data_IF_566058197012
#
_entry.id   IF_566058197012
#
_cell.length_a   1.000
_cell.length_b   1.000
_cell.length_c   1.000
_cell.angle_alpha   90.00
_cell.angle_beta   90.00
_cell.angle_gamma   90.00
#
_symmetry.space_group_name_H-M   'P 1'
#
loop_
_entity.id
_entity.type
_entity.pdbx_description
1 polymer ?
#
# COMPACT_ATOMS: atom_id res chain seq x y z
N UNK A 1 -81.52 9.62 -7.19
CA UNK A 1 -81.07 9.45 -8.98
C UNK A 1 -82.04 8.83 -9.61
N UNK A 2 -82.83 9.52 -10.25
CA UNK A 2 -84.14 9.10 -11.13
C UNK A 2 -83.52 9.45 -12.40
N UNK A 3 -83.27 8.18 -13.21
CA UNK A 3 -83.14 8.40 -14.82
C UNK A 3 -81.02 8.56 -15.05
N UNK A 4 -80.40 7.99 -14.34
CA UNK A 4 -78.99 7.56 -14.31
C UNK A 4 -79.13 6.35 -14.48
N UNK A 5 -78.17 5.90 -15.71
CA UNK A 5 -77.63 4.42 -15.95
C UNK A 5 -76.38 4.77 -15.69
N UNK A 6 -75.78 3.23 -15.39
CA UNK A 6 -74.27 3.10 -14.81
C UNK A 6 -73.44 2.71 -15.63
N UNK A 7 -72.31 2.48 -16.12
CA UNK A 7 -71.41 1.51 -16.73
C UNK A 7 -70.14 1.27 -15.86
N UNK A 8 -70.22 -0.19 -15.26
CA UNK A 8 -68.98 -0.53 -14.76
C UNK A 8 -67.65 -0.39 -14.99
N UNK A 9 -66.95 -0.14 -14.14
CA UNK A 9 -65.61 0.22 -14.68
C UNK A 9 -64.81 -0.77 -13.74
N UNK A 10 -65.10 -1.12 -12.61
CA UNK A 10 -64.43 -1.91 -11.44
C UNK A 10 -64.39 -1.81 -9.96
N UNK A 11 -63.89 -2.37 -8.98
CA UNK A 11 -63.68 -2.16 -7.84
C UNK A 11 -62.70 -2.19 -7.10
N UNK A 12 -62.25 -1.61 -6.58
CA UNK A 12 -61.32 -1.20 -5.22
C UNK A 12 -61.45 -1.83 -4.02
N UNK A 13 -60.57 -2.73 -3.80
CA UNK A 13 -61.12 -2.75 -1.97
C UNK A 13 -60.08 -2.34 -1.42
N UNK A 14 -60.45 -1.80 0.31
CA UNK A 14 -60.02 -1.18 0.84
C UNK A 14 -59.99 -1.60 1.91
N UNK A 15 -58.92 -2.14 2.48
CA UNK A 15 -57.96 -2.83 3.52
C UNK A 15 -57.26 -2.25 4.21
N UNK A 16 -56.34 -1.69 4.01
CA UNK A 16 -54.55 -0.98 3.96
C UNK A 16 -54.95 0.39 3.60
N UNK A 17 -53.87 1.37 4.87
CA UNK A 17 -53.82 2.31 4.74
C UNK A 17 -53.48 2.77 3.20
N UNK A 18 -52.67 2.17 2.15
CA UNK A 18 -52.01 2.22 1.44
C UNK A 18 -52.84 2.09 0.44
N UNK A 19 -54.00 1.43 0.42
CA UNK A 19 -55.51 1.29 -0.49
C UNK A 19 -55.98 2.89 -0.51
N UNK A 20 -56.11 3.52 -0.15
CA UNK A 20 -56.06 5.45 -0.12
C UNK A 20 -55.40 5.90 -1.24
N UNK A 21 -53.89 5.60 -1.11
CA UNK A 21 -53.08 6.25 -2.17
C UNK A 21 -53.48 5.40 -3.66
N UNK A 22 -53.75 4.22 -3.65
CA UNK A 22 -53.66 3.14 -5.10
C UNK A 22 -55.30 3.60 -5.60
N UNK A 23 -56.53 3.54 -4.48
CA UNK A 23 -57.69 4.44 -5.07
C UNK A 23 -57.73 5.55 -5.71
N UNK A 24 -57.09 6.76 -4.83
CA UNK A 24 -56.82 8.11 -5.20
C UNK A 24 -56.01 8.53 -6.44
N UNK A 25 -54.65 7.75 -7.16
CA UNK A 25 -54.54 7.55 -8.61
C UNK A 25 -55.33 7.10 -9.27
N UNK A 26 -55.74 6.65 -8.93
CA UNK A 26 -56.79 5.61 -10.20
C UNK A 26 -58.11 6.32 -10.68
N UNK A 27 -58.57 7.09 -9.40
CA UNK A 27 -59.34 7.93 -9.69
C UNK A 27 -58.84 9.20 -10.50
N UNK A 28 -57.69 9.53 -10.28
CA UNK A 28 -57.20 10.74 -10.80
C UNK A 28 -56.64 10.27 -12.14
N UNK A 29 -56.31 9.44 -12.84
CA UNK A 29 -56.26 8.88 -13.81
C UNK A 29 -57.87 8.97 -15.16
N UNK A 30 -58.47 7.91 -14.39
CA UNK A 30 -59.67 7.83 -14.82
C UNK A 30 -60.43 9.15 -14.87
N UNK A 31 -60.19 10.52 -14.25
CA UNK A 31 -60.40 11.13 -14.56
C UNK A 31 -59.95 11.99 -15.46
N UNK A 32 -58.59 12.30 -15.59
CA UNK A 32 -57.70 12.63 -16.92
C UNK A 32 -58.21 12.08 -18.17
N UNK A 33 -58.32 10.71 -18.12
CA UNK A 33 -58.85 9.69 -19.09
C UNK A 33 -59.89 10.43 -19.78
N UNK A 34 -61.11 10.64 -19.09
CA UNK A 34 -62.18 11.10 -19.44
C UNK A 34 -62.10 12.86 -19.28
N UNK A 35 -61.01 13.41 -19.35
CA UNK A 35 -61.08 14.81 -19.65
C UNK A 35 -61.50 16.04 -18.72
N UNK A 36 -61.51 15.52 -17.35
CA UNK A 36 -62.25 16.51 -16.39
C UNK A 36 -60.79 17.56 -16.74
N UNK A 37 -61.10 18.95 -16.23
CA UNK A 37 -59.64 20.28 -16.08
C UNK A 37 -59.15 19.57 -14.60
N UNK A 38 -58.20 20.13 -14.34
CA UNK A 38 -56.76 19.93 -13.27
C UNK A 38 -58.10 20.52 -12.28
N UNK A 39 -58.59 21.36 -12.39
CA UNK A 39 -59.49 21.69 -10.45
C UNK A 39 -60.72 20.71 -9.98
N UNK A 40 -61.05 20.42 -11.32
CA UNK A 40 -62.27 19.38 -11.44
C UNK A 40 -61.87 17.44 -10.67
N UNK A 41 -60.44 17.61 -11.25
CA UNK A 41 -59.49 16.01 -10.72
C UNK A 41 -59.31 16.38 -9.56
N UNK A 42 -59.20 17.67 -9.01
CA UNK A 42 -58.81 17.65 -7.55
C UNK A 42 -59.86 17.61 -7.04
N UNK A 43 -60.66 18.07 -7.36
CA UNK A 43 -62.15 18.20 -6.36
C UNK A 43 -62.73 16.55 -6.44
N UNK A 44 -62.40 15.95 -7.30
CA UNK A 44 -63.00 14.03 -7.42
C UNK A 44 -62.32 13.45 -6.57
N UNK A 45 -60.61 13.98 -6.86
CA UNK A 45 -59.78 13.07 -5.88
C UNK A 45 -59.75 13.11 -4.34
N UNK A 46 -60.29 14.29 -4.01
CA UNK A 46 -60.35 14.96 -2.83
C UNK A 46 -61.63 13.96 -1.92
N UNK A 47 -62.83 14.10 -3.00
CA UNK A 47 -63.53 13.64 -2.28
C UNK A 47 -63.52 12.14 -2.03
N UNK A 48 -62.71 11.62 -3.22
CA UNK A 48 -62.33 9.66 -3.10
C UNK A 48 -61.89 9.52 -1.79
N UNK A 49 -60.46 10.36 -1.82
CA UNK A 49 -59.66 9.94 -0.80
C UNK A 49 -60.17 9.91 0.65
N UNK A 50 -61.36 11.18 1.16
CA UNK A 50 -62.35 11.19 1.81
C UNK A 50 -62.87 10.03 2.20
N UNK A 51 -63.56 9.44 0.95
CA UNK A 51 -64.59 8.45 1.43
C UNK A 51 -63.85 6.97 2.16
N UNK A 52 -62.80 6.94 1.06
CA UNK A 52 -61.78 5.64 1.87
C UNK A 52 -61.14 5.90 2.82
N UNK A 53 -60.96 6.99 3.43
CA UNK A 53 -60.79 6.64 4.34
C UNK A 53 -61.29 6.75 5.54
N UNK A 54 -62.54 7.30 5.42
CA UNK A 54 -64.07 6.87 6.39
C UNK A 54 -64.45 5.27 6.13
N UNK A 55 -63.96 4.80 5.32
CA UNK A 55 -64.63 3.20 5.08
C UNK A 55 -63.04 2.79 5.65
N UNK A 56 -62.06 3.01 5.54
CA UNK A 56 -60.66 2.45 6.55
C UNK A 56 -60.99 2.56 7.95
N UNK A 57 -61.12 4.06 8.41
CA UNK A 57 -61.28 3.96 9.37
C UNK A 57 -62.39 3.80 10.63
N UNK A 58 -63.39 3.70 9.97
CA UNK A 58 -65.07 3.44 10.69
C UNK A 58 -65.27 2.11 10.76
N UNK A 59 -65.30 0.80 9.41
CA UNK A 59 -65.44 -0.39 9.06
C UNK A 59 -64.32 -0.97 8.64
N UNK A 60 -63.15 -0.47 8.93
CA UNK A 60 -62.24 -1.72 8.22
C UNK A 60 -61.78 -2.08 6.85
N UNK A 61 -63.24 -2.86 6.42
CA UNK A 61 -63.00 -3.39 5.24
C UNK A 61 -64.10 -2.53 4.34
N UNK A 62 -64.43 -2.33 3.01
CA UNK A 62 -64.98 -1.71 2.12
C UNK A 62 -64.41 -1.73 0.52
N UNK A 63 -65.14 -1.69 -0.51
CA UNK A 63 -65.20 -0.98 -1.47
C UNK A 63 -65.18 0.13 -2.07
N UNK A 64 -64.70 0.66 -3.24
CA UNK A 64 -64.54 1.87 -4.36
C UNK A 64 -65.15 1.47 -5.46
N UNK A 65 -66.57 1.47 -5.57
CA UNK A 65 -66.56 1.10 -6.92
C UNK A 65 -66.70 1.90 -7.68
N UNK A 66 -66.01 1.97 -9.52
CA UNK A 66 -65.99 3.02 -10.40
C UNK A 66 -66.63 2.91 -11.23
N UNK A 67 -67.93 3.70 -12.21
CA UNK A 67 -68.48 3.66 -13.33
C UNK A 67 -68.74 4.64 -13.54
N UNK A 68 -68.61 4.96 -15.38
CA UNK A 68 -69.75 6.13 -16.29
C UNK A 68 -70.30 6.30 -15.46
N UNK A 69 -71.00 7.40 -15.42
CA UNK A 69 -72.58 7.69 -15.16
C UNK A 69 -73.35 8.06 -16.22
N UNK A 70 -74.29 7.70 -17.39
CA UNK A 70 -75.14 8.55 -18.14
C UNK A 70 -76.51 8.92 -17.51
N UNK A 71 -76.78 10.20 -17.96
CA UNK A 71 -78.60 10.87 -18.15
C UNK A 71 -78.79 11.22 -19.20
N UNK A 72 -79.43 10.77 -19.93
CA UNK A 72 -80.13 10.59 -21.55
C UNK A 72 -78.92 9.81 -22.38
N UNK A 73 -79.15 11.09 -23.04
CA UNK A 73 -78.64 10.27 -24.52
C UNK A 73 -77.33 11.35 -24.38
N UNK A 74 -76.82 12.38 -23.64
CA UNK A 74 -75.88 13.39 -24.05
C UNK A 74 -75.24 13.46 -22.84
N UNK A 75 -75.66 13.32 -21.60
CA UNK A 75 -74.43 13.54 -20.58
C UNK A 75 -74.03 12.30 -19.79
N UNK A 76 -72.77 12.54 -19.56
CA UNK A 76 -71.51 11.25 -19.38
C UNK A 76 -70.68 12.21 -18.20
N UNK A 77 -70.55 11.14 -17.12
CA UNK A 77 -69.85 11.63 -15.99
C UNK A 77 -69.30 10.29 -14.94
N UNK A 78 -68.25 10.81 -14.13
CA UNK A 78 -67.76 9.97 -13.25
C UNK A 78 -68.11 9.76 -12.40
N UNK A 79 -68.93 7.89 -11.87
CA UNK A 79 -69.79 7.89 -11.01
C UNK A 79 -68.85 7.08 -9.99
N UNK A 80 -69.05 7.64 -8.70
CA UNK A 80 -67.71 6.44 -7.81
C UNK A 80 -68.91 6.11 -6.55
N UNK A 81 -68.96 5.26 -6.48
CA UNK A 81 -69.60 4.56 -5.28
C UNK A 81 -68.84 4.27 -4.15
N UNK A 82 -69.07 4.47 -2.94
CA UNK A 82 -68.48 4.12 -1.67
C UNK A 82 -69.16 2.72 -0.89
N UNK A 83 -68.41 2.09 -0.57
CA UNK A 83 -69.89 1.00 0.13
C UNK A 83 -68.92 -0.07 1.22
N UNK A 84 -69.03 0.42 2.43
CA UNK A 84 -68.79 -0.48 3.77
C UNK A 84 -69.77 -1.13 4.09
N UNK A 85 -69.28 -2.11 4.92
CA UNK A 85 -70.22 -3.36 5.97
C UNK A 85 -70.16 -2.93 7.03
N UNK A 86 -70.06 -1.71 7.82
CA UNK A 86 -69.92 -1.16 8.96
C UNK A 86 -71.00 -0.98 9.80
N UNK A 87 -70.85 -0.43 11.16
CA UNK A 87 -71.96 -0.37 12.33
C UNK A 87 -72.96 0.80 11.40
N UNK A 88 -73.07 1.32 10.09
CA UNK A 88 -74.01 2.16 9.62
C UNK A 88 -73.84 4.01 10.19
N UNK A 89 -74.59 4.76 10.00
CA UNK A 89 -74.10 5.84 10.75
C UNK A 89 -76.10 6.31 11.33
N UNK A 90 -75.83 6.64 12.41
CA UNK A 90 -77.42 6.70 12.80
C UNK A 90 -78.18 7.80 12.25
N UNK A 91 -79.54 8.19 12.32
CA UNK A 91 -80.18 9.19 11.29
C UNK A 91 -79.93 10.50 11.76
N UNK A 92 -79.98 10.23 13.21
CA UNK A 92 -80.03 11.96 14.01
C UNK A 92 -78.67 12.67 13.84
N UNK A 93 -77.58 11.13 13.58
CA UNK A 93 -75.88 12.03 13.38
C UNK A 93 -76.38 12.20 12.15
N UNK A 94 -76.79 11.27 11.31
CA UNK A 94 -76.19 11.62 9.69
C UNK A 94 -77.12 13.14 9.27
N UNK A 95 -78.08 13.36 9.50
CA UNK A 95 -78.78 14.92 9.49
C UNK A 95 -77.76 16.11 10.10
N UNK A 96 -77.01 15.49 11.09
CA UNK A 96 -76.15 16.32 11.67
C UNK A 96 -74.60 16.88 10.88
N UNK A 97 -74.07 15.54 10.35
CA UNK A 97 -73.17 15.67 9.54
C UNK A 97 -73.89 16.26 8.21
N UNK A 98 -74.48 16.28 7.25
CA UNK A 98 -74.85 16.96 6.56
C UNK A 98 -75.24 18.38 6.41
N UNK A 99 -75.63 18.98 7.71
CA UNK A 99 -75.89 20.31 7.95
C UNK A 99 -73.95 20.97 8.60
N UNK A 100 -73.57 20.01 8.63
CA UNK A 100 -72.17 20.79 8.62
C UNK A 100 -71.80 20.97 10.39
N UNK A 101 -72.76 20.71 11.29
CA UNK A 101 -72.87 21.04 12.85
C UNK A 101 -72.36 19.63 13.62
N UNK A 102 -71.89 18.65 12.78
CA UNK A 102 -71.39 17.72 13.46
C UNK A 102 -69.45 17.87 13.47
N UNK A 103 -69.45 17.39 14.93
CA UNK A 103 -67.84 17.45 15.30
C UNK A 103 -67.20 16.35 15.71
N UNK A 104 -66.55 15.23 14.61
CA UNK A 104 -66.13 14.35 15.10
C UNK A 104 -64.91 14.51 16.46
N UNK A 105 -64.82 13.16 17.10
CA UNK A 105 -64.15 13.31 17.94
C UNK A 105 -62.32 13.03 17.60
N UNK A 106 -62.30 13.03 16.45
CA UNK A 106 -60.54 13.08 15.98
C UNK A 106 -60.41 14.22 15.59
N UNK A 107 -61.21 15.33 14.92
CA UNK A 107 -60.64 16.49 15.21
C UNK A 107 -60.05 17.07 13.76
N UNK A 108 -60.48 16.37 12.56
CA UNK A 108 -59.97 16.35 11.11
C UNK A 108 -61.15 15.88 10.02
N UNK A 109 -61.84 16.58 9.54
CA UNK A 109 -63.03 15.88 8.54
C UNK A 109 -64.16 16.53 8.69
N UNK A 110 -64.05 17.82 7.17
CA UNK A 110 -65.16 17.89 6.66
C UNK A 110 -66.03 16.94 6.01
N UNK A 111 -65.94 16.13 6.02
CA UNK A 111 -65.82 14.68 5.55
C UNK A 111 -67.10 14.58 4.31
N UNK A 112 -68.11 13.83 5.23
CA UNK A 112 -69.39 13.51 4.02
C UNK A 112 -69.85 15.16 3.45
N UNK A 113 -70.18 15.90 4.29
CA UNK A 113 -70.46 17.49 3.51
C UNK A 113 -69.64 18.38 2.73
N UNK A 114 -68.69 18.02 3.13
CA UNK A 114 -67.50 18.70 1.95
C UNK A 114 -67.50 17.96 0.70
N UNK A 115 -67.80 16.56 0.94
CA UNK A 115 -67.73 15.39 -0.11
C UNK A 115 -68.99 16.32 -1.66
N UNK A 116 -70.07 16.46 -0.58
CA UNK A 116 -71.07 16.69 -1.13
C UNK A 116 -71.10 17.89 -1.59
N UNK A 117 -70.26 19.00 -1.36
CA UNK A 117 -69.91 20.38 -1.98
C UNK A 117 -69.05 20.34 -3.50
N UNK A 118 -68.57 19.29 -3.14
CA UNK A 118 -67.37 19.01 -4.62
C UNK A 118 -68.22 18.37 -5.70
N UNK A 119 -69.36 17.35 -5.33
CA UNK A 119 -69.73 16.51 -6.33
C UNK A 119 -70.95 17.49 -7.20
N UNK A 120 -71.44 17.08 -8.28
CA UNK A 120 -73.14 17.39 -8.52
C UNK A 120 -74.24 16.95 -8.42
N UNK A 121 -73.65 15.48 -7.80
CA UNK A 121 -74.95 14.58 -7.15
C UNK A 121 -74.29 13.76 -6.37
N UNK A 122 -75.28 14.08 -4.82
CA UNK A 122 -74.73 12.93 -3.92
C UNK A 122 -75.81 12.12 -3.30
N UNK A 123 -75.50 11.28 -3.01
CA UNK A 123 -77.06 10.31 -2.21
C UNK A 123 -76.18 9.33 -1.47
N UNK A 124 -76.79 9.34 -0.24
CA UNK A 124 -76.03 8.22 0.61
C UNK A 124 -77.56 7.35 1.74
N UNK A 125 -77.01 6.15 1.73
CA UNK A 125 -78.18 4.95 2.33
C UNK A 125 -77.11 4.75 3.25
N UNK A 126 -77.63 4.58 4.48
CA UNK A 126 -76.81 4.21 5.32
C UNK A 126 -78.11 3.45 6.24
N UNK A 127 -77.96 1.99 6.89
CA UNK A 127 -78.98 1.55 8.07
C UNK A 127 -77.97 0.88 8.94
N UNK A 128 -78.68 0.96 10.52
CA UNK A 128 -77.66 0.00 11.25
C UNK A 128 -77.48 -0.85 11.47
N UNK A 129 -76.08 -1.55 11.18
CA UNK A 129 -75.30 -2.78 11.19
C UNK A 129 -75.49 -3.78 10.00
N UNK A 130 -75.77 -2.33 9.04
CA UNK A 130 -75.62 -2.83 7.52
C UNK A 130 -74.90 -2.21 6.41
N UNK A 131 -74.19 -1.37 7.06
CA UNK A 131 -72.71 -0.42 6.47
C UNK A 131 -73.29 0.83 6.34
N UNK A 132 -72.62 1.95 5.65
CA UNK A 132 -72.91 2.76 4.43
C UNK A 132 -72.86 2.58 3.16
N UNK A 133 -73.27 2.93 2.04
CA UNK A 133 -73.00 3.47 0.71
C UNK A 133 -73.35 5.54 0.55
N UNK A 134 -71.97 5.23 0.00
CA UNK A 134 -72.14 6.77 -0.82
C UNK A 134 -71.89 7.03 -2.05
N UNK A 135 -72.94 7.28 -2.79
CA UNK A 135 -72.91 7.88 -4.08
C UNK A 135 -72.75 8.70 -4.68
N UNK A 136 -71.52 8.98 -5.67
CA UNK A 136 -71.36 10.40 -5.87
C UNK A 136 -71.32 10.23 -7.59
N UNK A 137 -72.08 11.53 -7.93
CA UNK A 137 -71.68 12.09 -9.20
C UNK A 137 -71.34 12.99 -9.82
N UNK A 138 -69.99 13.52 -11.11
CA UNK A 138 -69.31 14.44 -11.16
C UNK A 138 -69.53 14.33 -12.49
N UNK A 139 -70.70 15.39 -13.25
CA UNK A 139 -70.64 15.31 -15.19
C UNK A 139 -69.84 16.09 -15.78
N UNK A 140 -69.98 15.93 -16.84
CA UNK A 140 -68.60 16.45 -17.39
C UNK A 140 -69.32 17.72 -17.90
N UNK A 141 -68.77 19.02 -18.82
CA UNK A 141 -69.36 19.71 -19.32
C UNK A 141 -69.39 19.33 -20.43
N UNK A 142 -71.41 19.68 -21.14
CA UNK A 142 -71.84 19.05 -22.22
C UNK A 142 -71.11 19.00 -23.56
N UNK A 143 -70.45 19.94 -23.65
CA UNK A 143 -69.03 20.07 -24.90
C UNK A 143 -67.97 18.58 -24.69
N UNK A 144 -68.00 17.88 -23.78
CA UNK A 144 -66.83 17.11 -23.93
C UNK A 144 -67.87 15.62 -23.25
N UNK A 145 -69.20 15.71 -22.65
CA UNK A 145 -69.91 14.71 -22.62
C UNK A 145 -70.16 14.02 -24.01
N UNK A 146 -70.05 14.51 -25.22
CA UNK A 146 -70.59 13.41 -26.23
C UNK A 146 -69.33 13.06 -26.71
N UNK A 147 -68.44 13.58 -26.46
CA UNK A 147 -66.94 13.25 -27.02
C UNK A 147 -66.39 11.20 -25.84
N UNK A 148 -66.67 12.18 -25.14
CA UNK A 148 -66.57 11.11 -23.75
C UNK A 148 -67.31 9.71 -23.85
N UNK A 149 -68.80 10.04 -24.31
CA UNK A 149 -69.43 8.98 -24.35
C UNK A 149 -69.71 8.36 -26.31
N UNK A 150 -68.98 8.73 -27.23
CA UNK A 150 -68.37 7.85 -28.21
C UNK A 150 -67.47 6.95 -27.60
N UNK A 151 -66.57 7.34 -26.84
CA UNK A 151 -65.16 6.83 -26.28
C UNK A 151 -65.21 5.55 -25.14
N UNK A 152 -66.38 5.31 -24.63
CA UNK A 152 -66.67 4.41 -23.78
C UNK A 152 -65.97 3.23 -23.51
N UNK A 153 -66.09 2.82 -24.84
CA UNK A 153 -65.32 1.34 -24.63
C UNK A 153 -64.00 1.15 -24.60
N UNK A 154 -63.53 2.48 -25.38
CA UNK A 154 -61.98 2.39 -25.37
C UNK A 154 -61.38 2.82 -23.79
N UNK A 155 -62.06 3.44 -22.94
CA UNK A 155 -62.02 3.92 -21.62
C UNK A 155 -61.91 2.61 -20.52
N UNK A 156 -63.06 1.90 -20.86
CA UNK A 156 -63.25 0.36 -20.13
C UNK A 156 -61.93 -0.15 -20.52
N UNK A 157 -61.47 -0.37 -21.71
CA UNK A 157 -60.78 -1.33 -22.07
C UNK A 157 -58.79 -0.79 -21.46
N UNK A 158 -59.00 0.53 -21.99
CA UNK A 158 -57.80 0.91 -20.26
C UNK A 158 -57.50 0.92 -18.94
N UNK A 159 -58.58 0.33 -18.90
CA UNK A 159 -58.57 0.00 -17.49
C UNK A 159 -58.73 -1.17 -17.06
N UNK A 160 -58.40 -1.79 -18.27
CA UNK A 160 -58.38 -3.56 -17.95
C UNK A 160 -56.36 -3.88 -17.39
N UNK A 161 -56.12 -3.10 -18.36
CA UNK A 161 -54.50 -3.05 -18.13
C UNK A 161 -54.13 -2.23 -16.66
N UNK A 162 -53.66 -3.19 -15.46
CA UNK A 162 -52.57 -3.08 -14.61
C UNK A 162 -51.27 -2.69 -14.52
N UNK A 163 -50.75 -1.35 -14.14
CA UNK A 163 -49.30 -1.34 -14.08
C UNK A 163 -48.61 -1.64 -12.35
N UNK A 164 -49.68 -1.79 -11.96
CA UNK A 164 -49.39 -2.11 -10.13
C UNK A 164 -48.33 -3.67 -9.79
N UNK A 165 -48.60 -4.24 -10.62
CA UNK A 165 -48.28 -5.53 -10.16
C UNK A 165 -46.71 -5.54 -10.86
N UNK A 166 -46.15 -4.82 -11.99
CA UNK A 166 -44.93 -4.86 -12.39
C UNK A 166 -44.01 -4.22 -11.24
N UNK A 167 -44.36 -3.08 -10.59
CA UNK A 167 -43.44 -2.52 -9.40
C UNK A 167 -43.02 -3.23 -8.08
N UNK A 168 -43.96 -4.35 -7.91
CA UNK A 168 -43.77 -4.69 -7.09
C UNK A 168 -42.86 -6.05 -7.07
N UNK A 169 -42.79 -6.64 -8.40
CA UNK A 169 -41.58 -8.01 -8.48
C UNK A 169 -40.38 -7.06 -8.96
N UNK A 170 -39.97 -5.90 -9.70
CA UNK A 170 -39.43 -5.53 -9.70
C UNK A 170 -38.47 -4.80 -8.12
N UNK A 171 -39.13 -4.52 -7.05
CA UNK A 171 -38.30 -4.08 -5.76
C UNK A 171 -37.95 -5.90 -5.16
N UNK A 172 -38.89 -6.78 -5.42
CA UNK A 172 -38.80 -8.11 -5.00
C UNK A 172 -37.56 -8.16 -5.77
N UNK A 173 -36.87 -8.22 -7.07
CA UNK A 173 -35.79 -9.32 -7.65
C UNK A 173 -34.48 -8.04 -7.32
N UNK A 174 -34.99 -6.29 -6.77
CA UNK A 174 -33.75 -5.47 -6.23
C UNK A 174 -33.24 -5.93 -4.77
N UNK A 175 -34.07 -6.66 -3.79
CA UNK A 175 -34.14 -7.34 -2.70
C UNK A 175 -33.21 -8.71 -2.75
N UNK A 176 -33.30 -9.30 -3.13
CA UNK A 176 -32.76 -10.71 -4.42
C UNK A 176 -31.12 -10.64 -4.33
N UNK A 177 -30.92 -9.34 -5.24
CA UNK A 177 -29.16 -8.71 -5.36
C UNK A 177 -29.16 -8.34 -4.37
N UNK A 178 -29.83 -7.56 -3.34
CA UNK A 178 -28.90 -6.84 -2.37
C UNK A 178 -28.35 -8.01 -1.41
N UNK A 179 -29.58 -8.91 -1.34
CA UNK A 179 -28.61 -9.86 -0.64
C UNK A 179 -28.03 -11.00 -1.00
N UNK A 180 -27.58 -11.48 -1.79
CA UNK A 180 -27.05 -12.00 -2.49
C UNK A 180 -25.08 -10.86 -2.51
N UNK A 181 -24.93 -9.55 -2.68
CA UNK A 181 -23.90 -8.83 -2.49
C UNK A 181 -23.53 -8.84 -0.71
N UNK A 182 -24.28 -8.56 0.01
CA UNK A 182 -24.47 -8.64 1.28
C UNK A 182 -23.24 -9.76 1.48
N UNK A 183 -23.94 -11.32 0.97
CA UNK A 183 -23.27 -12.23 1.49
C UNK A 183 -22.02 -12.69 1.05
N UNK A 184 -21.49 -11.75 -0.53
CA UNK A 184 -20.37 -11.85 -0.77
C UNK A 184 -19.88 -10.76 -0.23
N UNK A 185 -19.76 -10.12 0.71
CA UNK A 185 -19.25 -8.62 0.85
C UNK A 185 -18.83 -9.42 2.42
N UNK A 186 -19.92 -10.46 3.32
CA UNK A 186 -19.18 -11.13 4.26
C UNK A 186 -18.37 -11.99 4.31
N UNK A 187 -18.80 -12.90 3.01
CA UNK A 187 -17.79 -13.64 2.62
C UNK A 187 -16.35 -13.38 2.98
N UNK A 188 -15.89 -11.83 2.04
CA UNK A 188 -14.66 -11.52 2.23
C UNK A 188 -14.33 -10.64 3.25
N UNK A 189 -14.75 -10.71 4.15
CA UNK A 189 -14.68 -9.68 5.05
C UNK A 189 -13.80 -10.52 5.97
N UNK A 190 -14.66 -11.77 6.39
CA UNK A 190 -13.61 -12.86 7.22
C UNK A 190 -12.73 -13.73 6.46
N UNK A 191 -12.28 -13.68 4.98
CA UNK A 191 -11.07 -13.85 4.13
C UNK A 191 -9.95 -13.17 4.37
N UNK A 192 -10.49 -11.74 4.43
CA UNK A 192 -9.07 -10.42 4.91
C UNK A 192 -9.26 -10.09 6.42
N UNK A 193 -10.58 -10.24 7.24
CA UNK A 193 -9.62 -11.32 8.71
C UNK A 193 -8.90 -12.17 9.11
N UNK A 194 -8.80 -13.36 8.16
CA UNK A 194 -8.54 -14.18 8.46
C UNK A 194 -6.62 -14.31 7.81
N UNK A 195 -7.12 -13.66 6.60
CA UNK A 195 -5.68 -13.13 6.04
C UNK A 195 -4.78 -12.23 6.86
N UNK A 196 -5.10 -11.07 7.35
CA UNK A 196 -4.73 -10.23 8.50
C UNK A 196 -4.41 -10.83 9.42
N UNK A 197 -5.13 -12.09 10.05
CA UNK A 197 -4.45 -12.91 11.11
C UNK A 197 -3.03 -13.42 10.86
N UNK A 198 -3.42 -13.89 9.81
CA UNK A 198 -2.11 -14.70 9.60
C UNK A 198 -1.01 -13.84 9.42
N UNK A 199 -1.27 -12.64 8.37
CA UNK A 199 -0.07 -11.49 8.19
C UNK A 199 0.74 -11.08 9.93
N UNK A 200 -0.34 -11.12 10.59
CA UNK A 200 -0.04 -10.29 11.96
C UNK A 200 0.67 -11.66 12.54
N UNK A 201 0.80 -12.60 12.72
CA UNK A 201 1.70 -13.97 13.11
C UNK A 201 2.83 -14.11 12.54
N UNK A 202 2.46 -14.05 11.15
CA UNK A 202 4.12 -13.86 10.30
C UNK A 202 5.06 -12.53 10.71
N UNK A 203 4.36 -11.61 10.86
CA UNK A 203 5.43 -10.46 10.95
C UNK A 203 5.81 -10.58 12.41
N UNK A 204 5.24 -11.49 13.38
CA UNK A 204 5.55 -11.11 14.89
C UNK A 204 6.18 -12.12 14.35
N UNK A 205 6.33 -13.12 14.36
CA UNK A 205 7.41 -14.23 14.37
C UNK A 205 8.70 -13.75 13.51
N UNK A 206 8.80 -13.22 12.48
CA UNK A 206 9.71 -12.66 11.71
C UNK A 206 10.89 -11.34 12.55
N UNK A 207 9.72 -10.50 13.22
CA UNK A 207 10.78 -9.66 14.04
C UNK A 207 10.90 -10.55 15.18
N UNK A 208 10.74 -11.80 16.23
CA UNK A 208 11.00 -12.05 16.44
C UNK A 208 12.57 -12.72 16.59
N UNK A 209 12.29 -13.45 15.23
CA UNK A 209 13.56 -13.81 14.55
C UNK A 209 14.52 -13.27 14.44
N UNK A 210 14.29 -11.92 13.96
CA UNK A 210 15.23 -10.44 13.75
C UNK A 210 15.95 -10.33 14.99
N UNK A 211 15.07 -9.97 16.37
CA UNK A 211 15.60 -9.89 17.03
C UNK A 211 16.91 -10.82 17.96
N UNK A 212 16.17 -11.53 17.32
CA UNK A 212 17.30 -12.95 18.16
C UNK A 212 19.13 -13.08 17.31
N UNK A 213 18.68 -12.85 15.70
CA UNK A 213 19.50 -12.59 15.32
C UNK A 213 20.11 -11.78 15.27
N UNK A 214 19.64 -10.22 15.65
CA UNK A 214 20.76 -9.20 16.26
C UNK A 214 21.23 -9.53 17.61
N UNK A 215 20.69 -10.24 18.53
CA UNK A 215 21.04 -10.49 19.59
C UNK A 215 22.48 -11.27 19.78
N UNK A 216 22.25 -12.35 18.52
CA UNK A 216 23.11 -13.60 18.32
C UNK A 216 24.60 -12.32 17.68
N UNK A 217 24.22 -11.70 16.92
CA UNK A 217 25.35 -11.09 15.86
C UNK A 217 26.07 -10.00 17.03
N UNK A 218 25.38 -9.27 17.81
CA UNK A 218 25.73 -8.99 18.89
C UNK A 218 26.95 -9.49 19.83
N UNK A 219 26.31 -10.64 20.45
CA UNK A 219 27.06 -11.45 21.43
C UNK A 219 28.70 -12.15 20.52
N UNK A 220 28.52 -12.38 19.21
CA UNK A 220 29.60 -12.84 18.57
C UNK A 220 30.24 -11.72 18.15
N UNK A 221 29.70 -10.55 17.99
CA UNK A 221 30.63 -9.31 17.94
C UNK A 221 31.77 -9.13 19.51
N UNK A 222 30.87 -9.12 20.74
CA UNK A 222 31.47 -9.16 21.67
C UNK A 222 32.61 -10.01 22.34
N UNK A 223 32.32 -11.39 21.77
CA UNK A 223 33.21 -12.67 21.78
C UNK A 223 34.10 -12.39 21.35
N UNK A 224 34.26 -11.66 20.26
CA UNK A 224 35.48 -11.86 19.29
C UNK A 224 36.15 -10.81 19.63
N UNK A 225 35.67 -9.59 19.70
CA UNK A 225 36.54 -8.64 20.15
C UNK A 225 37.27 -8.66 21.46
N UNK A 226 37.01 -9.12 22.32
CA UNK A 226 36.83 -9.46 24.02
C UNK A 226 38.30 -10.53 23.68
N UNK A 227 38.21 -11.41 22.91
CA UNK A 227 38.79 -12.97 22.45
C UNK A 227 40.15 -12.05 21.57
N UNK A 228 39.89 -11.58 20.47
CA UNK A 228 41.14 -10.33 20.42
C UNK A 228 41.95 -10.14 21.05
N UNK A 229 41.36 -8.84 22.08
CA UNK A 229 42.09 -8.56 23.00
C UNK A 229 43.13 -9.25 24.00
N UNK A 230 42.38 -10.56 24.26
CA UNK A 230 43.12 -11.27 25.33
C UNK A 230 44.17 -12.26 24.90
N UNK A 231 44.09 -12.34 23.17
CA UNK A 231 44.60 -13.26 22.29
C UNK A 231 46.13 -11.62 21.99
N UNK A 232 45.66 -10.68 21.86
CA UNK A 232 46.69 -9.42 21.27
C UNK A 232 47.66 -9.13 22.75
N UNK A 233 47.25 -9.29 24.00
CA UNK A 233 48.02 -9.18 25.56
C UNK A 233 48.93 -9.94 25.35
N UNK A 234 49.48 -11.18 25.35
CA UNK A 234 50.36 -11.89 25.52
C UNK A 234 50.82 -11.93 24.28
N UNK A 235 50.62 -12.12 23.49
CA UNK A 235 51.55 -11.93 21.65
C UNK A 235 52.40 -10.80 22.17
N UNK A 236 51.39 -9.66 22.40
CA UNK A 236 52.74 -8.06 22.93
C UNK A 236 53.73 -8.43 23.75
N UNK A 237 53.73 -8.86 25.26
CA UNK A 237 54.43 -9.16 25.84
C UNK A 237 55.35 -10.25 25.13
N UNK A 238 55.39 -11.09 24.75
CA UNK A 238 56.17 -12.32 23.51
C UNK A 238 56.96 -11.15 22.96
N UNK A 239 56.48 -10.56 21.81
CA UNK A 239 57.23 -9.20 21.36
C UNK A 239 58.12 -8.25 21.78
N UNK A 240 57.27 -7.75 22.77
CA UNK A 240 58.66 -7.43 23.37
C UNK A 240 59.67 -8.16 24.72
N UNK A 241 59.22 -9.31 24.42
CA UNK A 241 60.25 -10.63 25.07
C UNK A 241 61.48 -10.38 24.04
N UNK A 242 61.06 -10.49 22.64
CA UNK A 242 61.99 -10.64 21.62
C UNK A 242 62.60 -9.52 21.35
N UNK A 243 61.91 -8.37 20.88
CA UNK A 243 62.86 -7.51 21.59
C UNK A 243 63.70 -6.61 21.88
N UNK A 244 64.05 -7.56 23.17
CA UNK A 244 65.04 -7.57 24.44
C UNK A 244 66.09 -7.78 23.96
N UNK A 245 66.14 -9.54 22.83
CA UNK A 245 67.09 -10.26 22.08
C UNK A 245 67.50 -9.46 20.66
N UNK A 246 66.24 -8.84 20.09
CA UNK A 246 67.18 -8.43 18.93
C UNK A 246 67.67 -6.91 19.20
N UNK A 247 67.45 -6.06 20.20
CA UNK A 247 68.14 -5.14 20.25
C UNK A 247 69.28 -5.23 20.95
N UNK A 248 69.69 -6.15 21.01
CA UNK A 248 71.39 -6.53 22.09
C UNK A 248 71.28 -6.24 23.51
N UNK A 249 70.08 -5.85 24.10
CA UNK A 249 69.90 -5.18 25.52
C UNK A 249 70.26 -6.40 26.73
N UNK A 250 70.25 -7.94 26.18
CA UNK A 250 70.44 -8.97 26.79
C UNK A 250 71.80 -9.67 26.32
N UNK A 251 72.38 -8.82 25.80
CA UNK A 251 73.68 -9.45 25.10
C UNK A 251 73.93 -9.72 23.45
N UNK A 252 75.22 -10.03 23.52
CA UNK A 252 75.22 -10.45 21.79
C UNK A 252 74.86 -11.93 21.64
N UNK A 253 73.86 -12.40 20.56
CA UNK A 253 73.25 -13.75 19.82
C UNK A 253 74.32 -14.35 19.34
N UNK A 254 74.22 -15.09 19.28
CA UNK A 254 74.98 -16.92 18.56
C UNK A 254 74.11 -16.16 17.42
N UNK A 255 75.12 -17.04 16.10
CA UNK A 255 74.37 -17.04 14.65
C UNK A 255 73.36 -17.75 14.66
N UNK A 256 72.75 -19.00 15.63
CA UNK A 256 71.68 -19.71 15.61
C UNK A 256 70.84 -19.09 16.28
N UNK A 257 71.58 -18.69 17.18
CA UNK A 257 70.44 -17.68 18.14
C UNK A 257 69.64 -16.41 17.73
N UNK A 258 70.39 -16.07 16.81
CA UNK A 258 69.73 -14.52 16.07
C UNK A 258 68.79 -15.74 14.77
N UNK A 259 69.23 -16.61 14.49
CA UNK A 259 68.19 -17.15 13.22
C UNK A 259 66.80 -17.33 13.91
N UNK A 260 67.19 -17.97 15.38
CA UNK A 260 65.83 -18.38 16.46
C UNK A 260 65.06 -17.24 16.56
N UNK A 261 65.20 -16.32 17.22
CA UNK A 261 64.62 -15.29 17.31
C UNK A 261 64.20 -14.45 16.81
N UNK A 262 65.14 -14.37 15.10
CA UNK A 262 64.15 -14.17 13.91
C UNK A 262 62.65 -14.68 13.57
N UNK A 263 63.23 -15.93 13.82
CA UNK A 263 62.12 -16.71 13.62
C UNK A 263 60.59 -16.66 14.65
N UNK A 264 61.04 -16.57 15.86
CA UNK A 264 60.14 -16.29 16.66
C UNK A 264 59.25 -14.79 16.73
N UNK A 265 60.19 -14.05 15.89
CA UNK A 265 59.53 -12.31 16.02
C UNK A 265 58.79 -12.51 14.67
N UNK A 266 59.13 -13.17 13.64
CA UNK A 266 58.00 -12.93 12.47
C UNK A 266 56.77 -14.26 12.71
N UNK A 267 57.08 -14.56 13.22
CA UNK A 267 55.95 -16.10 13.84
C UNK A 267 54.67 -15.12 14.70
N UNK A 268 55.32 -14.33 15.76
CA UNK A 268 54.80 -14.09 16.65
C UNK A 268 54.02 -12.34 15.99
N UNK A 269 54.52 -11.94 14.73
CA UNK A 269 54.09 -10.92 14.00
C UNK A 269 52.90 -11.51 13.59
N UNK A 270 53.21 -12.72 12.97
CA UNK A 270 52.52 -13.19 12.20
C UNK A 270 50.48 -13.35 12.51
N UNK A 271 50.79 -14.20 13.52
CA UNK A 271 50.07 -14.31 14.63
C UNK A 271 49.25 -13.22 15.15
N UNK A 272 49.90 -11.90 15.16
CA UNK A 272 49.18 -10.55 15.61
C UNK A 272 48.25 -9.93 14.60
N UNK A 273 48.98 -10.61 13.58
CA UNK A 273 48.35 -9.71 11.92
C UNK A 273 47.47 -10.64 11.49
N UNK A 274 47.39 -12.15 11.77
CA UNK A 274 45.77 -12.95 11.71
C UNK A 274 45.06 -12.75 12.77
N UNK A 275 45.21 -12.46 14.09
CA UNK A 275 44.21 -11.89 14.94
C UNK A 275 43.50 -10.62 14.57
N UNK A 276 44.34 -9.45 14.37
CA UNK A 276 43.75 -8.61 13.74
C UNK A 276 42.55 -8.92 12.60
N UNK A 277 42.89 -9.66 11.60
CA UNK A 277 42.25 -9.80 10.49
C UNK A 277 41.06 -10.41 10.53
N UNK A 278 41.23 -10.94 11.69
CA UNK A 278 39.68 -12.10 12.09
C UNK A 278 38.56 -10.78 12.86
N UNK A 279 39.42 -10.16 13.36
CA UNK A 279 38.38 -8.87 14.06
C UNK A 279 37.69 -8.28 12.74
N UNK A 280 38.80 -7.58 11.64
CA UNK A 280 38.71 -6.88 10.94
C UNK A 280 37.51 -7.68 10.04
N UNK A 281 37.93 -8.91 9.30
CA UNK A 281 36.89 -9.33 8.89
C UNK A 281 35.16 -9.86 9.19
N UNK A 282 35.46 -10.08 10.81
CA UNK A 282 34.21 -9.99 11.10
C UNK A 282 33.54 -8.58 11.89
N UNK A 283 33.96 -7.58 11.78
CA UNK A 283 33.15 -5.99 11.90
C UNK A 283 32.89 -5.74 10.47
N UNK A 284 33.45 -6.45 9.28
CA UNK A 284 33.26 -5.76 7.82
C UNK A 284 31.69 -6.97 7.48
N UNK A 285 32.06 -7.79 8.10
CA UNK A 285 30.44 -9.44 7.99
C UNK A 285 29.20 -8.46 8.73
N UNK A 286 29.80 -7.72 9.84
CA UNK A 286 28.70 -7.41 10.46
C UNK A 286 27.91 -5.95 10.07
N UNK A 287 29.11 -4.82 9.10
CA UNK A 287 28.24 -3.85 8.75
C UNK A 287 28.92 -2.69 9.71
N UNK A 288 29.69 -2.88 10.39
CA UNK A 288 29.87 -2.08 11.86
C UNK A 288 31.31 -1.43 12.11
N UNK A 289 31.34 -1.96 10.86
CA UNK A 289 33.08 -0.85 10.14
C UNK A 289 32.51 0.14 9.76
N UNK A 290 32.67 1.71 10.06
CA UNK A 290 32.88 2.43 9.71
C UNK A 290 34.06 3.36 9.21
N UNK A 291 34.22 4.22 7.92
CA UNK A 291 35.04 4.66 7.44
C UNK A 291 35.38 6.16 7.95
N UNK A 292 36.70 6.81 8.16
CA UNK A 292 36.80 7.89 8.25
C UNK A 292 37.37 8.59 7.02
N UNK A 293 36.71 9.08 5.98
CA UNK A 293 36.83 9.17 4.34
C UNK A 293 37.28 10.69 4.95
N UNK A 294 38.83 10.77 4.14
CA UNK A 294 39.31 12.38 4.29
C UNK A 294 40.12 12.43 2.64
N UNK A 295 40.20 13.88 2.28
CA UNK A 295 40.52 14.01 0.91
C UNK A 295 42.32 13.40 1.66
N UNK A 296 42.57 12.36 0.78
CA UNK A 296 43.76 11.80 0.98
C UNK A 296 44.98 12.04 -0.52
N UNK A 297 46.05 12.35 -0.18
CA UNK A 297 46.86 12.25 -1.52
C UNK A 297 47.62 10.71 -1.24
N UNK A 298 47.16 9.67 -2.58
CA UNK A 298 47.86 8.71 -2.60
C UNK A 298 48.98 8.34 -3.01
N UNK A 299 49.89 10.05 -3.38
CA UNK A 299 51.07 9.16 -4.43
C UNK A 299 52.05 9.69 -3.22
N UNK A 300 51.57 10.38 -1.99
CA UNK A 300 52.72 10.59 -0.80
C UNK A 300 52.28 9.30 0.03
N UNK A 301 51.22 8.67 0.28
CA UNK A 301 50.84 7.54 0.98
C UNK A 301 51.66 6.48 0.03
N UNK A 302 51.70 6.08 -1.43
CA UNK A 302 52.18 4.70 -2.17
C UNK A 302 54.25 5.14 -1.96
N UNK A 303 54.30 6.17 -2.22
CA UNK A 303 55.81 6.57 -1.67
C UNK A 303 56.15 5.90 -0.48
N UNK A 304 55.64 7.09 0.62
CA UNK A 304 55.99 6.26 1.87
C UNK A 304 55.85 4.92 2.58
N UNK A 305 55.24 4.23 1.71
CA UNK A 305 55.33 2.57 1.96
C UNK A 305 56.16 1.84 1.13
N UNK A 306 56.54 2.85 -0.26
CA UNK A 306 58.03 2.00 -0.88
C UNK A 306 58.88 2.07 0.14
N UNK A 307 59.11 3.39 1.00
CA UNK A 307 60.45 3.17 1.92
C UNK A 307 60.18 1.96 2.50
N UNK A 308 58.90 1.36 3.40
CA UNK A 308 59.09 0.30 4.35
C UNK A 308 59.53 -1.41 3.33
N UNK A 309 58.79 -1.05 1.84
CA UNK A 309 58.43 -2.31 1.47
C UNK A 309 59.68 -2.83 0.57
N UNK A 310 60.54 -1.12 -0.25
CA UNK A 310 61.65 -1.36 -0.35
C UNK A 310 63.13 -2.60 -0.15
N UNK A 311 62.96 -2.46 1.35
CA UNK A 311 64.21 -2.71 2.13
C UNK A 311 63.80 -4.53 1.95
N UNK A 312 62.73 -5.15 2.15
CA UNK A 312 62.03 -6.38 1.88
C UNK A 312 62.26 -7.22 0.34
N UNK A 313 62.19 -5.64 -0.63
CA UNK A 313 62.11 -6.06 -1.84
C UNK A 313 63.87 -6.37 -2.06
N UNK A 314 64.70 -5.56 -1.89
CA UNK A 314 66.28 -6.09 -1.89
C UNK A 314 66.68 -7.21 -1.60
N UNK A 315 66.21 -7.81 -0.06
CA UNK A 315 66.65 -8.62 0.48
C UNK A 315 65.99 -9.69 -0.50
N UNK A 316 65.50 -9.66 -1.11
CA UNK A 316 64.53 -10.57 -1.97
C UNK A 316 65.59 -10.73 -3.35
N UNK A 317 65.72 -9.73 -3.67
CA UNK A 317 66.64 -9.26 -4.92
C UNK A 317 65.53 -9.10 -5.88
N UNK A 318 64.38 -8.11 -6.00
CA UNK A 318 63.36 -7.87 -6.62
C UNK A 318 63.46 -6.32 -7.00
N UNK A 319 63.29 -6.08 -8.21
CA UNK A 319 63.25 -4.46 -8.78
C UNK A 319 61.41 -3.90 -8.19
N UNK A 320 61.85 -2.72 -7.77
CA UNK A 320 60.23 -2.00 -7.43
C UNK A 320 60.36 -1.26 -8.70
N UNK A 321 59.38 -0.96 -8.46
CA UNK A 321 59.26 0.47 -10.07
C UNK A 321 57.60 1.02 -9.60
N UNK A 322 57.81 2.24 -9.57
CA UNK A 322 56.33 3.33 -8.88
C UNK A 322 56.12 4.19 -10.40
N UNK A 323 55.42 3.86 -10.78
CA UNK A 323 54.51 5.19 -12.12
C UNK A 323 53.31 5.88 -11.61
N UNK A 324 53.97 6.85 -10.81
CA UNK A 324 52.70 7.87 -10.42
C UNK A 324 53.23 9.01 -11.50
N UNK A 325 51.87 9.25 -11.98
CA UNK A 325 51.61 11.02 -12.29
C UNK A 325 51.51 12.53 -11.04
N UNK A 326 52.47 13.22 -11.65
CA UNK A 326 52.43 14.30 -10.67
C UNK A 326 51.36 15.30 -10.29
N UNK A 327 50.08 15.19 -11.22
CA UNK A 327 48.66 15.47 -11.48
C UNK A 327 47.98 15.22 -10.79
N UNK A 328 47.95 13.76 -10.03
CA UNK A 328 46.81 12.92 -9.95
C UNK A 328 46.57 13.64 -8.93
N UNK A 329 44.65 13.39 -8.81
CA UNK A 329 44.04 13.97 -7.38
C UNK A 329 44.31 13.43 -6.47
N UNK A 330 43.38 13.98 -5.09
CA UNK A 330 43.63 13.47 -3.92
C UNK A 330 42.33 12.60 -4.41
N UNK A 331 42.25 11.39 -3.61
CA UNK A 331 41.17 10.21 -3.53
C UNK A 331 40.38 10.17 -1.70
N UNK A 332 39.06 10.33 -1.96
CA UNK A 332 38.06 10.54 -0.68
C UNK A 332 38.50 8.82 -0.47
N UNK A 333 39.57 9.02 0.94
CA UNK A 333 39.42 7.38 1.51
C UNK A 333 39.77 7.97 2.96
N UNK A 334 39.82 6.94 3.63
CA UNK A 334 39.98 6.96 5.16
C UNK A 334 41.55 6.37 4.24
N UNK A 335 42.65 7.42 5.15
CA UNK A 335 44.12 7.10 5.20
C UNK A 335 44.74 5.57 5.82
N UNK A 336 44.27 4.94 7.11
CA UNK A 336 44.98 3.66 7.38
C UNK A 336 44.08 2.87 6.85
N UNK A 337 42.60 2.53 6.60
CA UNK A 337 42.22 1.60 6.05
C UNK A 337 42.70 1.39 4.76
N UNK A 338 42.86 2.63 3.71
CA UNK A 338 44.23 2.36 2.27
C UNK A 338 45.46 2.19 2.61
N UNK A 339 46.02 2.32 3.63
CA UNK A 339 47.56 1.57 4.00
C UNK A 339 47.60 0.42 4.13
N UNK A 340 46.50 0.11 4.94
CA UNK A 340 46.47 -1.46 4.99
C UNK A 340 46.31 -1.98 3.21
N UNK A 341 44.88 -1.87 2.35
CA UNK A 341 44.82 -2.55 1.28
C UNK A 341 46.40 -2.69 0.15
N UNK A 342 47.00 -1.18 0.57
CA UNK A 342 48.17 -1.60 -0.49
C UNK A 342 49.40 -2.04 0.06
N UNK A 343 49.25 -2.38 1.59
CA UNK A 343 50.64 -3.34 1.98
C UNK A 343 50.06 -4.40 1.99
N UNK A 344 48.90 -4.88 2.01
CA UNK A 344 48.32 -6.43 1.58
C UNK A 344 48.84 -6.78 0.34
N UNK A 345 48.45 -5.67 -0.87
CA UNK A 345 48.70 -6.00 -2.23
C UNK A 345 50.48 -6.27 -2.46
N UNK A 346 51.03 -4.90 -2.06
CA UNK A 346 52.69 -5.01 -1.76
C UNK A 346 53.01 -6.24 -1.46
N UNK A 347 52.93 -6.44 0.11
CA UNK A 347 53.64 -7.92 0.47
C UNK A 347 53.35 -9.35 -0.31
N UNK A 348 52.34 -9.06 -0.76
CA UNK A 348 51.67 -10.45 -1.45
C UNK A 348 52.65 -10.42 -2.90
N UNK A 349 52.10 -9.26 -3.50
CA UNK A 349 53.62 -9.05 -4.60
C UNK A 349 55.22 -9.51 -4.57
N UNK A 350 55.95 -8.90 -3.71
CA UNK A 350 56.81 -9.88 -2.91
C UNK A 350 56.68 -10.92 -2.50
N UNK A 351 56.35 -11.35 -1.63
CA UNK A 351 55.95 -12.95 -1.61
C UNK A 351 55.99 -13.75 -2.62
N UNK A 352 55.07 -13.59 -3.47
CA UNK A 352 54.68 -14.85 -4.36
C UNK A 352 55.83 -14.27 -5.80
N UNK A 353 56.32 -13.47 -5.38
CA UNK A 353 57.71 -13.11 -6.60
C UNK A 353 58.99 -13.75 -6.37
N UNK A 354 59.73 -14.59 -7.54
CA UNK A 354 60.83 -15.25 -7.14
C UNK A 354 61.99 -14.27 -7.12
N UNK A 355 62.89 -14.27 -6.54
CA UNK A 355 64.27 -13.55 -6.63
C UNK A 355 64.48 -13.05 -8.20
N UNK A 356 64.61 -11.85 -8.48
CA UNK A 356 65.32 -11.21 -9.47
C UNK A 356 64.11 -10.97 -10.68
N UNK A 357 62.79 -11.03 -10.11
CA UNK A 357 61.78 -10.39 -10.47
C UNK A 357 61.40 -9.17 -10.07
N UNK A 358 60.13 -8.53 -11.22
CA UNK A 358 59.68 -7.23 -10.74
C UNK A 358 58.62 -6.96 -10.36
N UNK A 359 58.70 -6.09 -9.25
CA UNK A 359 57.29 -5.64 -8.59
C UNK A 359 56.96 -3.89 -8.87
N UNK A 360 55.74 -3.25 -9.95
CA UNK A 360 55.80 -2.48 -10.13
C UNK A 360 54.19 -2.20 -9.92
N UNK A 361 54.08 -0.53 -9.13
CA UNK A 361 53.13 0.45 -9.08
C UNK A 361 52.92 1.57 -9.84
N UNK A 362 51.40 1.21 -10.55
CA UNK A 362 51.04 2.71 -11.38
C UNK A 362 49.59 3.09 -10.89
N UNK A 363 49.41 4.19 -10.83
CA UNK A 363 48.43 4.77 -10.43
C UNK A 363 48.05 5.85 -12.00
N UNK A 364 46.73 6.15 -12.16
CA UNK A 364 46.25 7.14 -12.88
C UNK A 364 44.36 7.61 -12.71
N UNK A 365 44.07 8.93 -13.32
CA UNK A 365 43.03 8.90 -13.18
C UNK A 365 41.92 8.12 -14.31
N UNK A 366 40.68 7.54 -13.98
CA UNK A 366 39.96 6.99 -14.77
C UNK A 366 38.29 7.48 -14.64
N UNK A 367 37.94 8.72 -15.18
CA UNK A 367 36.78 9.23 -14.98
C UNK A 367 36.81 10.02 -13.93
N UNK A 368 35.78 9.99 -12.53
CA UNK A 368 35.55 10.35 -11.68
C UNK A 368 36.71 8.95 -10.16
N UNK A 369 37.24 8.52 -10.68
CA UNK A 369 38.37 7.67 -10.20
C UNK A 369 39.60 7.35 -10.11
N UNK A 370 40.31 7.31 -9.51
CA UNK A 370 41.82 7.33 -9.43
C UNK A 370 41.88 5.70 -9.65
N UNK A 371 42.41 4.64 -10.29
CA UNK A 371 42.87 2.97 -10.57
C UNK A 371 44.50 3.29 -10.01
N UNK A 372 44.50 2.28 -8.93
CA UNK A 372 46.17 2.15 -8.64
C UNK A 372 46.29 0.25 -9.19
N UNK A 373 47.10 0.30 -9.71
CA UNK A 373 47.59 -1.41 -10.02
C UNK A 373 49.08 -1.88 -9.84
N UNK A 374 48.97 -2.86 -8.79
CA UNK A 374 49.96 -3.26 -8.45
C UNK A 374 50.37 -4.37 -9.01
N UNK A 375 51.40 -4.76 -10.14
CA UNK A 375 51.77 -5.44 -11.01
C UNK A 375 53.23 -6.32 -10.13
N UNK A 376 53.53 -7.73 -10.53
CA UNK A 376 54.05 -8.41 -10.28
C UNK A 376 54.55 -9.26 -11.53
N UNK A 377 55.54 -9.85 -11.37
CA UNK A 377 56.36 -11.25 -12.04
C UNK A 377 56.46 -12.52 -11.56
N UNK A 378 55.43 -12.11 -10.55
CA UNK A 378 55.58 -13.59 -9.56
C UNK A 378 54.99 -15.17 -10.64
N UNK A 379 54.54 -15.89 -9.48
CA UNK A 379 54.44 -17.14 -9.99
C UNK A 379 53.05 -17.24 -10.67
N UNK A 380 52.11 -16.42 -10.83
CA UNK A 380 50.81 -16.29 -11.34
C UNK A 380 49.80 -17.03 -10.64
N UNK A 381 48.28 -16.92 -10.32
CA UNK A 381 47.32 -17.60 -10.44
C UNK A 381 46.84 -18.55 -11.61
N UNK A 382 46.21 -19.76 -11.17
CA UNK A 382 45.67 -20.56 -12.25
C UNK A 382 44.05 -20.01 -12.40
N UNK A 383 43.87 -20.17 -13.80
CA UNK A 383 42.52 -19.38 -14.00
C UNK A 383 41.45 -20.16 -12.91
N UNK A 384 41.49 -21.60 -12.84
CA UNK A 384 40.35 -21.78 -12.12
C UNK A 384 40.29 -21.57 -10.30
N UNK A 385 41.40 -20.62 -10.26
CA UNK A 385 41.23 -20.03 -8.47
C UNK A 385 41.46 -18.41 -8.42
N UNK A 386 41.43 -18.07 -9.53
CA UNK A 386 40.99 -16.44 -9.64
C UNK A 386 39.83 -15.94 -9.51
N UNK A 387 38.60 -16.81 -9.84
CA UNK A 387 37.33 -16.13 -9.20
C UNK A 387 36.56 -16.31 -8.00
N UNK A 388 37.55 -17.25 -7.09
CA UNK A 388 37.24 -17.52 -6.01
C UNK A 388 38.29 -16.80 -4.72
N UNK A 389 39.39 -15.95 -5.39
CA UNK A 389 40.22 -15.41 -5.12
C UNK A 389 40.45 -14.15 -3.73
N UNK A 390 39.03 -13.63 -3.87
CA UNK A 390 38.40 -12.47 -3.17
C UNK A 390 37.58 -13.07 -1.58
N UNK A 391 36.94 -14.69 -1.94
CA UNK A 391 37.02 -15.40 -0.81
C UNK A 391 37.31 -15.87 0.47
N UNK A 392 36.56 -15.72 1.74
CA UNK A 392 37.23 -16.26 2.53
C UNK A 392 37.67 -17.50 2.99
N UNK A 393 38.80 -17.57 3.78
CA UNK A 393 39.67 -18.19 3.88
C UNK A 393 40.44 -19.27 2.84
N UNK A 394 40.01 -18.53 1.69
CA UNK A 394 40.58 -19.10 0.05
C UNK A 394 42.14 -18.46 -0.28
N UNK A 395 43.09 -19.69 -1.04
CA UNK A 395 44.30 -20.18 -0.89
C UNK A 395 44.19 -20.23 -2.24
N UNK A 396 45.25 -19.88 -3.42
CA UNK A 396 45.12 -20.33 -4.65
C UNK A 396 46.06 -21.78 -4.50
N UNK A 397 45.90 -22.73 -5.44
CA UNK A 397 46.07 -23.93 -4.92
C UNK A 397 47.36 -24.78 -5.18
N UNK A 398 48.10 -23.69 -5.75
CA UNK A 398 49.57 -24.09 -6.21
C UNK A 398 50.34 -24.63 -5.18
N UNK A 399 50.62 -26.04 -5.69
CA UNK A 399 51.59 -26.90 -4.45
C UNK A 399 52.95 -26.47 -4.59
N UNK A 400 53.54 -25.85 -5.58
CA UNK A 400 55.05 -24.64 -6.08
C UNK A 400 55.46 -23.23 -4.94
N UNK A 401 54.61 -23.42 -3.73
CA UNK A 401 55.15 -22.42 -2.93
C UNK A 401 55.27 -23.02 -1.75
N UNK A 402 57.08 -22.56 -2.16
CA UNK A 402 57.95 -23.43 -0.84
C UNK A 402 57.23 -23.03 0.67
N UNK A 403 55.72 -23.36 1.35
CA UNK A 403 55.83 -23.54 2.67
C UNK A 403 54.97 -22.03 2.82
N UNK A 404 55.34 -21.18 2.07
CA UNK A 404 54.53 -19.78 2.39
C UNK A 404 52.59 -19.48 2.09
N UNK A 405 52.33 -20.17 3.41
CA UNK A 405 50.93 -20.09 3.75
C UNK A 405 50.62 -18.60 4.14
N UNK A 406 49.14 -18.25 3.56
CA UNK A 406 48.55 -17.19 4.14
C UNK A 406 47.85 -17.37 5.16
N UNK A 407 46.71 -16.73 5.64
CA UNK A 407 45.36 -16.86 6.25
C UNK A 407 44.36 -16.87 5.71
N UNK A 408 44.37 -16.20 4.40
CA UNK A 408 43.50 -16.12 3.26
C UNK A 408 42.07 -15.02 3.59
N UNK A 409 42.46 -14.18 4.22
CA UNK A 409 41.70 -13.66 4.77
C UNK A 409 42.15 -12.04 4.33
N UNK A 410 42.99 -11.62 4.15
CA UNK A 410 44.36 -10.36 3.41
C UNK A 410 43.08 -10.05 2.19
N UNK A 411 42.99 -10.56 1.23
CA UNK A 411 42.35 -10.35 -0.06
C UNK A 411 40.95 -10.21 0.25
N UNK A 412 40.28 -10.74 0.80
CA UNK A 412 39.21 -10.65 1.38
C UNK A 412 38.90 -9.37 1.89
N UNK A 413 39.49 -9.00 2.82
CA UNK A 413 39.26 -7.69 3.64
C UNK A 413 39.97 -6.05 2.50
N UNK A 414 40.50 -6.84 1.95
CA UNK A 414 41.20 -5.59 0.88
C UNK A 414 39.79 -5.21 -0.25
N UNK A 415 38.87 -6.72 -0.70
CA UNK A 415 37.85 -6.04 -1.50
C UNK A 415 36.95 -5.97 -0.71
N UNK A 416 36.61 -5.88 0.69
CA UNK A 416 35.55 -5.29 1.29
C UNK A 416 36.01 -3.93 1.60
N UNK A 417 36.85 -3.18 2.16
CA UNK A 417 37.32 -2.24 2.20
C UNK A 417 37.13 -1.43 0.96
N UNK A 418 37.68 -1.83 -0.38
CA UNK A 418 38.03 -0.68 -1.65
C UNK A 418 36.62 -0.68 -1.48
N UNK A 419 35.85 -1.76 -1.62
CA UNK A 419 33.80 -1.67 -1.42
C UNK A 419 33.82 -0.41 -0.63
N UNK A 420 33.54 -0.49 0.53
CA UNK A 420 33.22 0.63 1.30
C UNK A 420 33.90 1.63 0.93
N UNK A 421 34.71 1.90 0.15
CA UNK A 421 35.58 3.58 -0.14
C UNK A 421 34.63 3.62 -0.94
N UNK A 422 33.74 2.99 -1.68
CA UNK A 422 32.82 2.93 -3.20
C UNK A 422 33.69 3.07 -4.42
N UNK A 423 34.43 2.18 -4.36
CA UNK A 423 35.09 1.34 -5.76
C UNK A 423 35.23 -0.02 -5.79
N UNK A 424 36.35 -0.81 -6.82
CA UNK A 424 36.28 -1.96 -7.09
C UNK A 424 37.14 -2.83 -7.27
N UNK A 425 37.58 -3.75 -6.76
CA UNK A 425 39.16 -4.71 -6.93
C UNK A 425 39.30 -5.46 -7.98
N UNK A 426 40.38 -5.90 -8.77
CA UNK A 426 40.23 -6.76 -10.23
C UNK A 426 41.17 -7.61 -10.18
N UNK A 427 41.46 -8.57 -10.83
CA UNK A 427 43.00 -9.30 -10.86
C UNK A 427 42.87 -9.80 -12.32
N UNK A 428 43.84 -9.56 -12.97
CA UNK A 428 44.63 -10.08 -13.63
C UNK A 428 45.76 -11.05 -14.00
N UNK A 429 45.50 -12.48 -14.24
CA UNK A 429 46.99 -13.23 -13.90
C UNK A 429 47.03 -14.18 -15.00
N UNK A 430 48.35 -14.58 -14.76
CA UNK A 430 48.59 -16.45 -15.66
C UNK A 430 49.28 -16.49 -15.15
N UNK A 431 49.55 -18.12 -14.79
CA UNK A 431 50.36 -18.93 -14.12
C UNK A 431 51.56 -19.15 -14.88
N UNK A 432 52.57 -18.63 -13.97
CA UNK A 432 53.77 -18.46 -14.40
C UNK A 432 54.33 -17.14 -15.15
N UNK A 433 53.39 -15.70 -15.17
CA UNK A 433 53.79 -14.61 -15.40
C UNK A 433 53.48 -13.13 -15.21
N UNK A 434 52.83 -13.64 -13.75
CA UNK A 434 52.62 -12.79 -12.70
C UNK A 434 51.32 -12.53 -12.32
N UNK A 435 50.81 -11.10 -11.74
CA UNK A 435 49.90 -10.97 -11.60
C UNK A 435 49.61 -9.40 -11.72
N UNK A 436 48.20 -8.97 -11.95
CA UNK A 436 47.97 -7.59 -11.74
C UNK A 436 46.86 -7.44 -10.72
N UNK A 437 47.22 -6.60 -9.83
CA UNK A 437 45.29 -6.15 -8.90
C UNK A 437 44.98 -4.83 -9.24
N UNK A 438 44.60 -4.28 -9.57
CA UNK A 438 43.51 -3.23 -9.94
C UNK A 438 42.90 -2.97 -8.83
N UNK A 439 42.84 -1.87 -8.26
CA UNK A 439 41.17 -1.13 -7.48
C UNK A 439 41.19 0.20 -7.73
N UNK A 440 40.27 0.73 -7.94
CA UNK A 440 39.82 2.13 -7.97
C UNK A 440 39.12 2.57 -6.60
N UNK A 441 39.43 4.17 -6.60
CA UNK A 441 38.66 4.94 -5.15
C UNK A 441 38.12 6.29 -6.23
N UNK A 442 36.98 7.17 -5.57
CA UNK A 442 36.29 8.09 -6.08
C UNK A 442 37.70 9.28 -5.44
N UNK A 443 37.91 9.92 -6.69
CA UNK A 443 38.38 11.39 -6.08
C UNK A 443 37.74 11.93 -5.36
N UNK A 444 38.60 12.97 -4.65
CA UNK A 444 38.28 13.82 -3.40
C UNK A 444 37.59 14.66 -4.33
N UNK A 445 36.54 15.64 -4.47
CA UNK A 445 36.39 16.70 -5.13
C UNK A 445 35.55 17.49 -4.04
N UNK A 446 36.97 18.36 -4.39
CA UNK A 446 36.79 19.94 -3.12
C UNK A 446 35.79 20.62 -3.64
N UNK A 447 34.86 20.48 -2.19
CA UNK A 447 34.12 21.92 -2.04
C UNK A 447 34.75 23.04 -2.21
N UNK A 448 34.77 23.93 -3.11
CA UNK A 448 35.04 24.99 -3.32
C UNK A 448 33.22 25.33 -2.86
N UNK A 449 33.34 25.58 -1.15
CA UNK A 449 32.19 26.04 -0.61
C UNK A 449 32.34 27.76 -0.97
N UNK A 450 31.89 28.49 -1.72
CA UNK A 450 31.52 29.54 -2.12
C UNK A 450 30.40 30.14 -1.35
N UNK A 451 30.21 30.21 -0.29
CA UNK A 451 29.05 31.00 0.49
C UNK A 451 30.20 32.24 1.18
N UNK A 452 30.19 33.57 0.43
CA UNK A 452 29.87 34.69 0.95
C UNK A 452 30.09 35.51 0.25
N UNK A 453 29.07 35.39 -0.84
CA UNK A 453 28.33 36.43 -1.77
C UNK A 453 27.12 37.44 -0.91
N UNK A 454 27.47 37.88 0.47
CA UNK A 454 26.82 38.83 0.62
C UNK A 454 26.64 39.91 0.71
N UNK A 455 25.81 40.29 -0.02
CA UNK A 455 25.36 41.50 -0.16
C UNK A 455 25.41 42.38 0.44
N UNK A 456 26.46 43.57 1.03
CA UNK A 456 25.83 45.23 1.83
C UNK A 456 25.05 46.13 0.78
N UNK A 457 24.03 45.93 1.09
CA UNK A 457 22.93 46.41 0.74
C UNK A 457 23.10 48.18 1.47
N UNK A 458 23.51 49.09 0.43
CA UNK A 458 23.40 50.33 0.48
C UNK A 458 22.44 50.77 1.21
N UNK A 459 22.34 51.86 2.33
CA UNK A 459 21.14 52.43 2.97
C UNK A 459 21.60 53.88 3.55
N UNK A 460 21.57 54.89 2.59
CA UNK A 460 21.64 56.25 2.58
C UNK A 460 22.77 56.77 3.75
N UNK A 461 23.23 58.16 2.67
CA UNK A 461 23.53 59.15 3.41
C UNK A 461 23.50 60.25 1.96
#
# INVERSE_FOLDING_TARGET
MQGITSIRLGDIYVRSESDIVRVRERVRTIARDMNFDSTTQIKITTAVSELTRNIYEYAKHGAISLAIAQQGETNTGLMITARDNGPGIKTETLQSILRGSYQSESGLGVGLAGTRRLMDEFQITTAPDEGTQVTLVKWLPPQLSSEAHAHIAELQARFRDDPAESAVEELQQQNKDLIRVLAELEEKREQLEHLNEELQKSNAQINEANAKLREVGQMKEEFLALTTHDLRSPLTVISGVINFFTSGRLGELSPEQNKMVGMMERNTQSLIELVNDLLDASKLESGTLRLDLVSTDLRALVTELGETILPLAREKALTFKEELPHDLPCVRADRTKLRRILVNLFSNAVKFTSPGGMVEVRAGLSGDYVFVSVHDTGIGIAAEDVPRLFDKYEQARNRSSRGEKGTGLGLYITKQLVELHGGTITVESELGKGSTFTFTLPVAVERMDNESGGMKLEAQG
#
